data_IF_635356253226
#
_entry.id   IF_635356253226
#
_cell.length_a   1.000
_cell.length_b   1.000
_cell.length_c   1.000
_cell.angle_alpha   90.00
_cell.angle_beta   90.00
_cell.angle_gamma   90.00
#
_symmetry.space_group_name_H-M   'P 1'
#
loop_
_entity.id
_entity.type
_entity.pdbx_description
1 polymer ?
#
# COMPACT_ATOMS: atom_id res chain seq x y z
N UNK A 1 27.20 8.63 6.23
CA UNK A 1 26.04 8.06 6.01
C UNK A 1 25.37 6.75 6.89
N UNK A 2 25.42 7.59 8.24
CA UNK A 2 25.75 6.90 9.60
C UNK A 2 24.45 6.66 10.76
N UNK A 3 23.73 7.25 11.35
CA UNK A 3 22.63 7.58 11.83
C UNK A 3 21.59 7.49 11.31
N UNK A 4 20.98 8.30 10.11
CA UNK A 4 19.83 8.50 9.49
C UNK A 4 19.20 7.55 9.71
N UNK A 5 20.22 6.54 9.17
CA UNK A 5 19.79 5.27 7.93
C UNK A 5 19.62 3.77 8.71
N UNK A 6 20.14 4.19 10.32
CA UNK A 6 19.78 3.24 10.90
C UNK A 6 18.59 3.49 11.67
N UNK A 7 18.43 4.76 12.01
CA UNK A 7 16.34 4.97 12.46
C UNK A 7 15.55 4.72 11.50
N UNK A 8 15.98 5.03 10.26
CA UNK A 8 14.52 4.74 9.31
C UNK A 8 14.56 3.24 9.28
N UNK A 9 15.81 2.11 9.24
CA UNK A 9 16.08 0.90 9.16
C UNK A 9 14.93 0.27 10.53
N UNK A 10 14.95 0.98 11.61
CA UNK A 10 14.64 0.41 12.57
C UNK A 10 13.38 0.65 12.90
N UNK A 11 12.77 1.67 12.46
CA UNK A 11 11.27 2.46 12.23
C UNK A 11 10.89 1.31 11.22
N UNK A 12 11.68 0.98 10.26
CA UNK A 12 11.04 -0.27 8.99
C UNK A 12 10.74 -1.65 9.59
N UNK A 13 11.83 -2.15 10.24
CA UNK A 13 11.43 -3.33 11.16
C UNK A 13 10.54 -3.44 12.42
N UNK A 14 10.41 -2.24 12.91
CA UNK A 14 9.20 -1.92 14.19
C UNK A 14 7.82 -1.80 13.66
N UNK A 15 8.05 -1.38 12.34
CA UNK A 15 6.66 -1.11 11.92
C UNK A 15 6.21 -2.85 10.23
N UNK A 16 6.93 -3.48 10.44
CA UNK A 16 7.05 -4.52 9.67
C UNK A 16 6.55 -5.44 10.75
N UNK A 17 7.30 -5.38 12.34
CA UNK A 17 7.06 -6.26 12.94
C UNK A 17 5.81 -6.35 13.51
N UNK A 18 5.45 -4.92 13.55
CA UNK A 18 3.86 -4.37 14.35
C UNK A 18 2.37 -4.68 12.99
N UNK A 19 3.00 -4.54 11.97
CA UNK A 19 2.02 -4.64 10.93
C UNK A 19 2.11 -6.53 11.04
N UNK A 20 2.98 -7.16 11.16
CA UNK A 20 2.90 -9.03 11.49
C UNK A 20 2.53 -9.15 12.52
N UNK A 21 2.95 -8.30 13.43
CA UNK A 21 2.07 -8.66 15.07
C UNK A 21 0.26 -8.59 14.62
N UNK A 22 -0.14 -7.73 14.11
CA UNK A 22 -1.03 -6.74 13.74
C UNK A 22 -2.02 -7.96 12.49
N UNK A 23 -0.70 -8.51 11.71
CA UNK A 23 -1.44 -9.83 10.56
C UNK A 23 -2.22 -10.86 11.09
N UNK A 24 -1.94 -11.37 12.51
CA UNK A 24 -2.85 -12.67 13.30
C UNK A 24 -4.38 -12.06 12.56
N UNK A 25 -4.64 -10.69 12.39
CA UNK A 25 -5.65 -10.57 12.18
C UNK A 25 -5.71 -9.81 10.61
N UNK A 26 -4.90 -9.98 9.99
CA UNK A 26 -4.58 -8.99 8.36
C UNK A 26 -4.88 -10.54 7.43
N UNK A 27 -4.37 -11.44 7.87
CA UNK A 27 -5.30 -13.43 7.39
C UNK A 27 -6.06 -13.23 7.45
N UNK A 28 -6.89 -12.99 8.17
CA UNK A 28 -8.13 -12.36 8.62
C UNK A 28 -8.74 -11.46 7.86
N UNK A 29 -8.37 -10.28 7.16
CA UNK A 29 -9.13 -9.42 6.63
C UNK A 29 -8.84 -10.27 5.22
N UNK A 30 -7.73 -10.91 4.75
CA UNK A 30 -8.37 -11.52 3.37
C UNK A 30 -9.39 -12.39 3.69
N UNK A 31 -8.88 -13.39 4.89
CA UNK A 31 -10.22 -14.25 5.23
C UNK A 31 -11.63 -13.89 4.88
N UNK A 32 -11.89 -13.02 5.32
CA UNK A 32 -13.42 -11.95 5.96
C UNK A 32 -13.65 -11.69 4.42
N UNK A 33 -12.60 -10.78 3.82
CA UNK A 33 -12.67 -10.57 2.13
C UNK A 33 -13.06 -11.67 1.24
N UNK A 34 -12.58 -13.07 1.41
CA UNK A 34 -12.80 -14.69 0.83
C UNK A 34 -14.11 -14.70 1.69
N UNK A 35 -14.60 -14.69 2.89
CA UNK A 35 -15.62 -15.29 3.33
C UNK A 35 -16.89 -14.22 2.67
N UNK A 36 -17.07 -13.32 2.49
CA UNK A 36 -18.12 -12.48 2.59
C UNK A 36 -18.43 -11.81 1.01
N UNK A 37 -17.69 -11.70 -0.26
CA UNK A 37 -17.98 -11.00 -1.20
C UNK A 37 -18.70 -12.49 -2.05
N UNK A 38 -20.01 -12.10 -2.65
CA UNK A 38 -20.52 -12.80 -3.86
C UNK A 38 -19.45 -12.85 -4.75
N UNK A 39 -18.89 -14.40 -4.60
CA UNK A 39 -17.46 -14.58 -5.78
C UNK A 39 -17.70 -14.10 -6.89
N UNK A 40 -18.34 -13.20 -7.55
CA UNK A 40 -18.35 -12.36 -8.90
C UNK A 40 -17.57 -11.49 -8.93
N UNK A 41 -17.47 -10.34 -7.91
CA UNK A 41 -17.04 -9.37 -7.53
C UNK A 41 -15.24 -9.30 -7.67
N UNK A 42 -15.00 -10.35 -6.91
CA UNK A 42 -13.04 -10.03 -6.89
C UNK A 42 -12.24 -10.51 -8.07
N UNK A 43 -13.29 -11.10 -8.94
CA UNK A 43 -12.14 -11.07 -10.29
C UNK A 43 -12.73 -9.62 -10.88
N UNK A 44 -13.01 -8.94 -10.62
CA UNK A 44 -13.26 -7.94 -11.58
C UNK A 44 -11.90 -6.63 -11.00
N UNK A 45 -11.81 -5.83 -12.08
CA UNK A 45 -11.05 -4.45 -11.79
C UNK A 45 -11.35 -3.63 -10.61
N UNK A 46 -12.96 -3.37 -11.19
CA UNK A 46 -14.23 -2.66 -10.05
C UNK A 46 -13.77 -3.15 -8.58
N UNK A 47 -14.30 -4.85 -8.27
CA UNK A 47 -14.18 -5.32 -7.22
C UNK A 47 -12.75 -5.19 -6.41
N UNK A 48 -11.74 -5.31 -7.29
CA UNK A 48 -10.26 -4.87 -6.63
C UNK A 48 -10.13 -3.48 -6.22
N UNK A 49 -10.65 -2.55 -6.85
CA UNK A 49 -10.43 -1.11 -6.31
C UNK A 49 -11.39 -1.06 -5.04
N UNK A 50 -12.58 -1.49 -5.31
CA UNK A 50 -13.50 -1.56 -4.04
C UNK A 50 -12.60 -2.12 -2.56
N UNK A 51 -12.44 -3.16 -2.73
CA UNK A 51 -11.21 -3.59 -1.76
C UNK A 51 -10.28 -2.86 -1.22
N UNK A 52 -8.81 -2.38 -2.32
CA UNK A 52 -8.37 -1.98 -2.48
C UNK A 52 -8.45 -0.13 -1.37
N UNK A 53 -9.44 0.55 -1.64
CA UNK A 53 -9.69 1.80 -0.96
C UNK A 53 -10.44 1.44 0.55
N UNK A 54 -11.71 0.60 0.05
CA UNK A 54 -12.73 0.56 1.14
C UNK A 54 -12.45 -0.34 2.58
N UNK A 55 -11.20 -0.98 2.14
CA UNK A 55 -11.17 -2.24 3.13
C UNK A 55 -9.64 -2.60 3.44
N UNK A 56 -8.55 -2.77 2.56
CA UNK A 56 -7.16 -3.07 2.41
C UNK A 56 -6.72 -1.69 3.25
N UNK A 57 -6.89 -0.61 2.86
CA UNK A 57 -5.74 0.47 3.25
C UNK A 57 -6.71 1.11 4.33
N UNK A 58 -7.69 1.22 4.87
CA UNK A 58 -7.78 0.88 6.20
C UNK A 58 -7.21 0.34 7.23
N UNK A 59 -7.35 -0.84 6.69
CA UNK A 59 -6.95 -2.22 8.02
C UNK A 59 -5.37 -1.82 7.56
N UNK A 60 -4.75 -2.61 6.50
CA UNK A 60 -3.48 -2.54 6.52
C UNK A 60 -2.49 -1.46 7.22
N UNK A 61 -3.07 -0.07 6.44
CA UNK A 61 -2.40 1.56 6.59
C UNK A 61 -3.11 2.29 7.80
N UNK A 62 -4.10 1.93 7.96
CA UNK A 62 -4.69 2.53 9.40
C UNK A 62 -5.11 4.00 8.91
N UNK A 63 -5.59 4.21 7.27
CA UNK A 63 -5.35 5.33 6.71
C UNK A 63 -6.18 5.41 5.63
N UNK A 64 -6.96 6.08 4.85
CA UNK A 64 -7.86 6.68 3.79
C UNK A 64 -7.04 6.53 2.16
N UNK A 65 -7.67 6.26 1.23
CA UNK A 65 -7.09 6.76 0.09
C UNK A 65 -8.37 6.93 -1.18
N UNK A 66 -7.75 7.31 -1.92
CA UNK A 66 -8.47 8.09 -3.20
C UNK A 66 -8.07 7.51 -4.48
N UNK A 67 -8.90 7.02 -5.45
CA UNK A 67 -8.51 7.04 -6.56
C UNK A 67 -8.26 8.18 -7.68
N UNK A 68 -6.95 8.31 -8.35
CA UNK A 68 -7.17 9.62 -8.84
C UNK A 68 -7.47 8.92 -10.64
N UNK A 69 -8.03 10.29 -11.31
CA UNK A 69 -7.90 9.71 -12.18
C UNK A 69 -6.76 10.20 -13.10
N UNK A 70 -6.64 8.76 -14.08
CA UNK A 70 -5.30 8.93 -14.95
C UNK A 70 -5.48 8.43 -16.78
N UNK A 71 -4.62 9.37 -17.12
CA UNK A 71 -5.11 9.49 -18.94
C UNK A 71 -4.57 8.42 -19.76
N UNK A 72 -3.24 7.50 -18.90
CA UNK A 72 -2.42 6.49 -19.85
C UNK A 72 -3.53 4.70 -19.71
N UNK A 73 -3.81 4.62 -21.00
CA UNK A 73 -4.67 3.70 -20.81
C UNK A 73 -3.65 2.29 -20.02
N UNK A 74 -2.30 2.35 -20.46
CA UNK A 74 -1.56 1.07 -19.40
C UNK A 74 -1.73 1.42 -17.96
N UNK A 75 -1.87 1.90 -17.22
CA UNK A 75 -2.64 2.22 -16.06
C UNK A 75 -3.75 1.75 -15.66
N UNK A 76 -4.18 0.64 -14.70
CA UNK A 76 -5.34 0.94 -14.27
C UNK A 76 -6.00 1.92 -12.91
N UNK A 77 -5.38 2.45 -12.27
CA UNK A 77 -5.56 3.05 -11.47
C UNK A 77 -4.77 3.67 -10.72
N UNK A 78 -4.40 4.96 -10.13
CA UNK A 78 -3.48 5.63 -9.08
C UNK A 78 -4.34 5.19 -8.38
N UNK A 79 -3.95 4.84 -7.22
CA UNK A 79 -4.48 5.36 -5.69
C UNK A 79 -3.17 6.42 -5.09
N UNK A 80 -4.43 7.81 -4.34
CA UNK A 80 -3.47 8.65 -4.10
C UNK A 80 -3.85 8.34 -2.55
N UNK A 81 -2.68 8.53 -1.30
CA UNK A 81 -3.23 9.03 -0.15
C UNK A 81 -1.95 10.10 0.22
N UNK A 82 -2.92 10.83 0.67
CA UNK A 82 -2.25 11.95 1.36
C UNK A 82 -1.92 12.38 2.53
N UNK A 83 -1.65 11.75 3.65
CA UNK A 83 -1.60 11.15 4.70
C UNK A 83 -1.21 10.46 5.09
N UNK A 84 -0.19 9.51 4.01
CA UNK A 84 0.11 7.97 4.35
C UNK A 84 1.51 7.84 5.62
N UNK A 85 0.43 7.88 6.80
CA UNK A 85 0.85 7.52 8.38
C UNK A 85 2.22 6.39 8.27
N UNK A 86 2.38 5.63 7.58
CA UNK A 86 3.32 4.54 7.41
C UNK A 86 4.79 5.32 7.31
N UNK A 87 4.92 6.55 6.46
CA UNK A 87 6.08 7.02 6.40
C UNK A 87 6.35 8.49 7.51
N UNK A 88 5.63 8.59 8.06
CA UNK A 88 4.97 9.74 9.02
C UNK A 88 6.38 9.67 9.93
N UNK A 89 7.25 8.38 10.27
CA UNK A 89 8.59 8.74 10.91
C UNK A 89 9.65 8.95 10.07
N UNK A 90 9.96 8.25 9.17
CA UNK A 90 10.62 8.10 7.87
C UNK A 90 11.05 9.31 7.44
N UNK A 91 9.97 10.39 7.22
CA UNK A 91 9.86 11.77 6.80
C UNK A 91 10.43 12.94 7.98
N UNK A 92 10.40 12.26 9.07
CA UNK A 92 10.89 12.88 10.40
C UNK A 92 12.68 12.86 9.83
N UNK A 93 13.14 12.12 9.34
CA UNK A 93 14.26 11.57 9.45
C UNK A 93 15.26 12.27 8.39
N UNK A 94 14.73 13.27 7.61
CA UNK A 94 15.04 14.26 6.67
C UNK A 94 15.84 13.23 5.94
N UNK A 95 15.43 12.27 5.36
CA UNK A 95 16.03 11.61 3.81
C UNK A 95 15.23 12.42 2.73
N UNK A 96 15.99 12.33 1.55
CA UNK A 96 16.01 12.22 0.37
C UNK A 96 14.67 11.50 -0.33
N UNK A 97 14.12 12.47 -0.67
CA UNK A 97 13.11 11.80 -1.74
C UNK A 97 13.09 10.04 -1.91
N UNK A 98 14.41 10.11 -2.85
CA UNK A 98 14.75 9.08 -3.65
C UNK A 98 15.43 8.12 -2.79
N UNK A 99 15.85 8.26 -1.29
CA UNK A 99 16.46 7.26 -0.37
C UNK A 99 14.38 6.92 0.40
N UNK A 100 13.67 7.51 0.47
CA UNK A 100 12.36 6.59 1.02
C UNK A 100 11.58 5.91 -0.01
N UNK A 101 11.98 6.07 -1.62
CA UNK A 101 10.88 4.97 -2.23
C UNK A 101 11.03 3.41 -1.72
N UNK A 102 12.82 3.57 -1.52
CA UNK A 102 13.35 2.06 -0.59
C UNK A 102 12.31 1.47 0.29
N UNK A 103 11.41 2.54 0.85
CA UNK A 103 10.89 2.03 2.48
C UNK A 103 9.46 1.49 1.89
N UNK A 104 8.98 2.29 1.01
CA UNK A 104 7.83 1.52 -0.21
C UNK A 104 7.76 0.38 -0.34
N UNK A 105 8.52 -0.13 -1.00
CA UNK A 105 9.21 -1.64 -1.14
C UNK A 105 7.74 -2.83 -0.24
N UNK A 106 7.89 -2.11 0.44
CA UNK A 106 6.81 -2.99 1.62
C UNK A 106 5.58 -2.94 1.61
N UNK A 107 4.92 -2.18 1.84
CA UNK A 107 4.26 -1.57 1.29
C UNK A 107 3.50 -2.01 -0.25
N UNK A 108 4.41 -1.58 -1.09
CA UNK A 108 4.38 -2.46 -2.23
C UNK A 108 3.99 -3.83 -2.56
N UNK A 109 5.10 -4.36 -1.57
CA UNK A 109 4.59 -5.98 -1.75
C UNK A 109 3.45 -6.51 -1.13
N UNK A 110 3.12 -5.65 -0.07
CA UNK A 110 2.05 -5.89 0.34
C UNK A 110 0.63 -5.65 -0.27
N UNK A 111 0.09 -4.84 -0.82
CA UNK A 111 -0.48 -4.78 -2.05
C UNK A 111 -0.59 -5.34 -2.65
N UNK A 112 0.39 -5.88 -3.40
CA UNK A 112 0.67 -7.14 -4.50
C UNK A 112 0.31 -8.45 -4.42
N UNK A 113 0.35 -8.83 -3.14
CA UNK A 113 0.28 -10.02 -1.99
C UNK A 113 -0.99 -10.13 -2.21
N UNK A 114 -2.15 -9.18 -1.98
CA UNK A 114 -3.58 -9.29 -1.86
C UNK A 114 -4.14 -9.06 -2.95
N UNK A 115 -3.50 -8.28 -3.66
CA UNK A 115 -4.35 -8.84 -5.21
C UNK A 115 -4.06 -10.47 -5.95
N UNK A 116 -2.88 -10.64 -5.67
CA UNK A 116 -2.70 -11.82 -6.18
C UNK A 116 -3.59 -12.67 -5.17
N UNK A 117 -4.18 -12.92 -3.88
CA UNK A 117 -4.81 -13.88 -3.69
C UNK A 117 -6.26 -13.17 -4.15
N UNK A 118 -6.50 -12.48 -4.58
CA UNK A 118 -7.94 -11.62 -5.49
C UNK A 118 -7.93 -12.51 -6.88
N UNK A 119 -7.03 -13.05 -7.48
CA UNK A 119 -6.75 -13.40 -8.35
C UNK A 119 -6.22 -12.45 -9.39
N UNK A 120 -5.63 -11.14 -9.14
CA UNK A 120 -4.90 -10.52 -10.15
C UNK A 120 -3.85 -10.57 -10.20
N UNK A 121 -2.76 -10.95 -11.16
CA UNK A 121 -1.60 -10.21 -11.54
C UNK A 121 -1.38 -8.83 -11.48
N UNK A 122 -0.49 -8.30 -10.29
CA UNK A 122 -0.60 -6.88 -10.80
C UNK A 122 0.99 -6.19 -10.28
N UNK A 123 1.47 -5.52 -11.01
CA UNK A 123 3.00 -4.41 -10.93
C UNK A 123 2.16 -3.34 -9.78
N UNK A 124 2.76 -3.05 -8.58
CA UNK A 124 2.61 -1.92 -8.26
C UNK A 124 3.48 -0.66 -7.59
N UNK A 125 3.97 0.14 -8.58
CA UNK A 125 4.35 1.29 -8.17
C UNK A 125 4.12 2.36 -7.32
N UNK A 126 5.54 2.40 -6.19
CA UNK A 126 5.22 3.87 -5.46
C UNK A 126 5.86 4.56 -5.96
N UNK A 127 5.16 6.21 -6.12
CA UNK A 127 5.80 7.27 -6.91
C UNK A 127 5.29 8.66 -5.36
N UNK A 128 6.41 9.26 -5.32
CA UNK A 128 6.09 10.34 -4.56
C UNK A 128 5.29 11.06 -5.17
N UNK A 129 4.23 11.62 -4.21
CA UNK A 129 3.08 12.74 -4.82
C UNK A 129 3.29 14.16 -4.19
N UNK A 130 4.48 14.44 -3.44
CA UNK A 130 4.98 15.76 -3.09
C UNK A 130 5.75 16.06 -1.88
N UNK A 131 4.47 16.32 -0.63
CA UNK A 131 5.17 16.29 0.39
C UNK A 131 5.08 15.10 1.11
N UNK A 132 6.27 15.04 2.19
CA UNK A 132 6.53 13.52 2.98
C UNK A 132 5.90 12.48 2.95
N UNK A 133 4.69 12.84 3.36
CA UNK A 133 3.28 11.76 3.68
C UNK A 133 2.34 11.32 2.17
N UNK A 134 2.54 12.45 1.28
CA UNK A 134 1.60 12.18 0.17
C UNK A 134 2.46 11.46 -0.82
N UNK A 135 1.61 9.82 -0.83
CA UNK A 135 2.13 8.67 -1.95
C UNK A 135 1.02 8.68 -2.84
N UNK A 136 1.43 8.11 -4.00
CA UNK A 136 0.97 7.43 -5.20
C UNK A 136 1.35 6.17 -5.35
N UNK A 137 0.40 5.24 -5.96
CA UNK A 137 0.28 4.10 -5.99
C UNK A 137 0.17 3.62 -7.46
N UNK A 138 0.44 3.90 -8.52
CA UNK A 138 0.22 3.06 -9.72
C UNK A 138 0.04 1.39 -9.71
N UNK A 139 -1.05 1.18 -10.33
CA UNK A 139 -1.57 -0.31 -10.01
C UNK A 139 -1.34 -0.65 -12.08
N UNK A 140 -0.95 -1.49 -11.75
CA UNK A 140 -1.08 -2.00 -13.47
C UNK A 140 -1.78 -3.56 -13.20
N UNK A 141 -2.33 -4.08 -13.78
CA UNK A 141 -2.44 -5.25 -13.67
C UNK A 141 -2.22 -6.21 -15.25
N UNK A 142 -1.59 -7.49 -14.95
CA UNK A 142 -1.37 -7.96 -15.83
C UNK A 142 -1.54 -9.27 -16.26
#
# INVERSE_FOLDING_TARGET
MSEIASCCQEYLNIEMVNFFLRTSETQEIARLFLQKPPNHFLATKEGAREFITQHFWLHAFHGKCQIKPQDKQEIDYIIEDTNFTWMDKISLCGCAPDQLQIYMAFPCGLIRGSFHQLGFNAQIIALNGGPPCHWNFKIITL
#
